data_IF_032526592357
#
_entry.id   IF_032526592357
#
_cell.length_a   1.000
_cell.length_b   1.000
_cell.length_c   1.000
_cell.angle_alpha   90.00
_cell.angle_beta   90.00
_cell.angle_gamma   90.00
#
_symmetry.space_group_name_H-M   'P 1'
#
loop_
_entity.id
_entity.type
_entity.pdbx_description
1 polymer ?
#
# COMPACT_ATOMS: atom_id res chain seq x y z
N UNK A 1 -27.89 -29.18 14.74
CA UNK A 1 -27.28 -27.95 14.71
C UNK A 1 -26.50 -27.14 13.77
N UNK A 2 -25.98 -25.73 13.78
CA UNK A 2 -25.56 -24.84 12.50
C UNK A 2 -23.92 -25.55 12.22
N UNK A 3 -23.88 -24.77 11.08
CA UNK A 3 -22.24 -25.23 10.45
C UNK A 3 -21.31 -24.72 11.50
N UNK A 4 -19.99 -25.25 11.32
CA UNK A 4 -19.06 -24.24 11.98
C UNK A 4 -18.69 -23.18 11.01
N UNK A 5 -18.44 -21.65 11.63
CA UNK A 5 -18.40 -21.26 11.14
C UNK A 5 -16.02 -20.61 10.60
N UNK A 6 -16.24 -21.69 9.70
CA UNK A 6 -14.86 -21.83 9.47
C UNK A 6 -14.21 -21.93 7.88
N UNK A 7 -13.13 -21.63 7.59
CA UNK A 7 -12.86 -21.60 6.13
C UNK A 7 -11.55 -22.52 6.13
N UNK A 8 -11.78 -23.76 5.26
CA UNK A 8 -10.78 -24.83 5.03
C UNK A 8 -9.44 -24.47 3.65
N UNK A 9 -8.34 -24.22 4.50
CA UNK A 9 -7.17 -23.98 3.11
C UNK A 9 -6.20 -25.19 2.85
N UNK A 10 -5.87 -25.41 1.92
CA UNK A 10 -4.91 -26.26 1.09
C UNK A 10 -3.76 -25.65 0.62
N UNK A 11 -2.63 -25.65 1.24
CA UNK A 11 -1.29 -24.95 0.47
C UNK A 11 -0.15 -25.91 0.42
N UNK A 12 0.64 -25.75 -0.67
CA UNK A 12 1.61 -26.56 -1.14
C UNK A 12 2.50 -27.42 0.71
N UNK A 13 2.74 -26.52 2.01
CA UNK A 13 3.06 -26.74 2.85
C UNK A 13 2.19 -28.00 3.83
N UNK A 14 0.94 -27.58 3.72
CA UNK A 14 -0.12 -28.22 4.71
C UNK A 14 -1.46 -27.90 4.18
N UNK A 15 -2.29 -28.31 5.47
CA UNK A 15 -3.94 -27.91 5.12
C UNK A 15 -4.05 -27.38 6.55
N UNK A 16 -5.12 -26.26 6.24
CA UNK A 16 -5.34 -25.43 7.68
C UNK A 16 -6.74 -24.87 7.49
N UNK A 17 -7.72 -25.10 8.73
CA UNK A 17 -8.65 -24.66 8.86
C UNK A 17 -8.64 -22.93 9.28
N UNK A 18 -9.06 -22.36 9.42
CA UNK A 18 -8.92 -20.73 9.37
C UNK A 18 -11.07 -20.78 10.21
N UNK A 19 -10.26 -20.40 11.58
CA UNK A 19 -11.28 -20.45 12.59
C UNK A 19 -11.92 -18.77 12.85
N UNK A 20 -13.50 -18.32 12.11
CA UNK A 20 -13.91 -16.76 11.96
C UNK A 20 -13.72 -16.45 13.65
N UNK A 21 -14.04 -17.18 14.61
CA UNK A 21 -14.45 -16.68 15.73
C UNK A 21 -13.42 -16.29 16.20
N UNK A 22 -12.50 -16.90 15.99
CA UNK A 22 -10.88 -16.22 17.01
C UNK A 22 -10.09 -16.20 15.99
N UNK A 23 -9.89 -15.78 15.06
CA UNK A 23 -9.05 -14.94 14.17
C UNK A 23 -7.81 -15.92 14.01
N UNK A 24 -7.95 -17.02 13.77
CA UNK A 24 -6.58 -18.61 14.08
C UNK A 24 -7.19 -18.92 12.96
N UNK A 25 -5.68 -19.44 12.30
CA UNK A 25 -5.06 -20.42 11.07
C UNK A 25 -4.63 -21.31 12.52
N UNK A 26 -5.37 -22.91 12.48
CA UNK A 26 -4.50 -23.79 12.41
C UNK A 26 -4.76 -24.96 11.90
N UNK A 27 -3.41 -25.29 11.89
CA UNK A 27 -2.90 -26.45 10.80
C UNK A 27 -3.08 -28.32 11.63
N UNK A 28 -3.41 -28.69 10.37
CA UNK A 28 -4.48 -30.05 10.65
C UNK A 28 -4.28 -31.25 9.78
N UNK A 29 -4.06 -32.17 10.12
CA UNK A 29 -3.95 -33.35 9.37
C UNK A 29 -4.71 -33.60 8.10
N UNK A 30 -4.28 -34.62 7.37
CA UNK A 30 -5.16 -34.96 5.75
C UNK A 30 -6.57 -35.53 6.08
N UNK A 31 -6.48 -36.17 7.04
CA UNK A 31 -8.23 -36.84 7.50
C UNK A 31 -8.89 -36.03 7.70
N UNK A 32 -8.64 -35.20 8.89
CA UNK A 32 -8.93 -33.80 9.55
C UNK A 32 -9.58 -33.36 8.46
N UNK A 33 -8.86 -32.83 7.75
CA UNK A 33 -9.05 -31.74 6.55
C UNK A 33 -10.13 -32.20 5.86
N UNK A 34 -10.31 -33.63 5.32
CA UNK A 34 -11.34 -34.49 4.56
C UNK A 34 -12.97 -34.79 5.46
N UNK A 35 -12.62 -34.86 6.81
CA UNK A 35 -13.84 -34.77 7.77
C UNK A 35 -14.41 -33.51 7.75
N UNK A 36 -13.67 -32.47 8.29
CA UNK A 36 -14.26 -30.97 8.37
C UNK A 36 -14.82 -30.48 6.55
N UNK A 37 -13.81 -31.35 5.53
CA UNK A 37 -14.59 -31.03 4.02
C UNK A 37 -15.65 -31.46 4.35
N UNK A 38 -16.34 -32.76 5.33
CA UNK A 38 -17.32 -33.11 5.00
C UNK A 38 -18.80 -32.95 5.28
N UNK A 39 -18.00 -32.36 6.74
CA UNK A 39 -19.12 -31.50 7.79
C UNK A 39 -19.65 -30.04 7.37
N UNK A 40 -18.47 -29.48 6.59
CA UNK A 40 -19.32 -27.97 5.67
C UNK A 40 -19.44 -28.19 5.19
N UNK A 41 -19.76 -29.73 3.74
CA UNK A 41 -20.75 -29.79 2.82
C UNK A 41 -22.02 -29.69 3.11
N UNK A 42 -22.44 -30.80 4.34
CA UNK A 42 -23.28 -32.01 4.57
C UNK A 42 -24.00 -31.01 5.71
N UNK A 43 -23.24 -30.21 6.51
CA UNK A 43 -23.73 -29.98 8.06
C UNK A 43 -24.11 -30.94 8.79
N UNK A 44 -23.74 -32.20 8.94
CA UNK A 44 -24.08 -33.29 9.36
C UNK A 44 -22.32 -33.47 10.22
N UNK A 45 -22.60 -33.98 11.85
CA UNK A 45 -21.51 -33.80 12.61
C UNK A 45 -20.90 -35.24 12.54
N UNK A 46 -20.09 -35.44 12.44
CA UNK A 46 -18.93 -37.02 12.31
C UNK A 46 -19.72 -37.68 14.02
N UNK A 47 -19.68 -38.88 13.42
CA UNK A 47 -20.03 -40.30 14.86
C UNK A 47 -19.29 -39.99 15.76
N UNK A 48 -19.85 -40.41 17.35
CA UNK A 48 -18.41 -40.58 18.18
C UNK A 48 -18.17 -42.46 17.98
N UNK A 49 -17.27 -42.42 16.82
CA UNK A 49 -17.21 -44.24 16.60
C UNK A 49 -15.48 -44.41 17.19
N UNK A 50 -14.70 -44.12 18.19
CA UNK A 50 -13.69 -43.98 18.34
C UNK A 50 -12.42 -43.72 18.01
N UNK A 51 -12.65 -43.74 16.46
CA UNK A 51 -11.27 -42.86 15.13
C UNK A 51 -10.81 -42.07 15.79
N UNK A 52 -9.24 -41.74 15.28
CA UNK A 52 -8.55 -40.91 16.32
C UNK A 52 -8.84 -39.58 15.50
N UNK A 53 -9.69 -39.47 14.31
CA UNK A 53 -9.81 -37.82 13.57
C UNK A 53 -10.90 -37.55 14.11
N UNK A 54 -11.92 -38.45 14.66
CA UNK A 54 -13.40 -38.07 15.64
C UNK A 54 -12.98 -37.43 16.80
N UNK A 55 -12.35 -38.28 17.70
CA UNK A 55 -11.84 -38.44 18.92
C UNK A 55 -10.96 -36.38 18.66
N UNK A 56 -9.74 -36.13 17.90
CA UNK A 56 -9.67 -34.77 17.23
C UNK A 56 -10.41 -33.89 17.18
N UNK A 57 -11.76 -34.29 16.40
CA UNK A 57 -12.72 -33.06 16.02
C UNK A 57 -13.55 -32.99 17.08
N UNK A 58 -13.88 -33.60 18.38
CA UNK A 58 -14.30 -33.58 19.39
C UNK A 58 -13.65 -32.89 20.32
N UNK A 59 -12.24 -32.98 20.30
CA UNK A 59 -11.76 -32.45 21.24
C UNK A 59 -11.43 -30.73 20.74
N UNK A 60 -11.38 -30.45 19.68
CA UNK A 60 -11.40 -29.18 18.99
C UNK A 60 -12.97 -28.09 19.29
N UNK A 61 -14.12 -29.08 19.40
CA UNK A 61 -14.91 -28.66 19.86
C UNK A 61 -15.04 -28.11 21.18
N UNK A 62 -14.78 -29.09 21.80
CA UNK A 62 -14.42 -29.00 23.49
C UNK A 62 -13.42 -27.79 23.96
N UNK A 63 -12.63 -26.98 23.07
CA UNK A 63 -11.47 -26.66 23.33
C UNK A 63 -12.49 -25.15 22.67
N UNK A 64 -13.74 -25.27 22.18
CA UNK A 64 -13.97 -24.46 21.71
C UNK A 64 -14.45 -23.66 20.56
N UNK A 65 -13.79 -24.44 19.16
CA UNK A 65 -13.32 -24.21 17.92
C UNK A 65 -14.75 -24.96 17.39
N UNK A 66 -14.46 -24.90 16.43
CA UNK A 66 -15.50 -25.68 14.87
C UNK A 66 -16.92 -24.92 15.72
N UNK A 67 -16.87 -23.95 16.36
CA UNK A 67 -18.42 -23.59 16.98
C UNK A 67 -18.83 -22.56 16.04
N UNK A 68 -20.46 -22.99 15.50
CA UNK A 68 -21.35 -21.54 14.78
C UNK A 68 -20.86 -20.34 15.32
N UNK A 69 -20.66 -19.19 14.38
CA UNK A 69 -20.63 -17.78 14.56
C UNK A 69 -21.67 -17.34 13.90
N UNK A 70 -22.58 -16.27 14.54
CA UNK A 70 -23.44 -15.43 14.72
C UNK A 70 -23.17 -14.11 14.54
N UNK A 71 -22.17 -13.24 13.63
CA UNK A 71 -22.19 -11.72 13.66
C UNK A 71 -23.44 -10.96 13.48
N UNK A 72 -23.88 -10.51 14.95
CA UNK A 72 -24.99 -10.03 14.82
C UNK A 72 -24.90 -8.20 14.61
N UNK A 73 -23.14 -7.74 14.79
CA UNK A 73 -23.05 -6.30 14.66
C UNK A 73 -21.89 -6.04 14.08
N UNK A 74 -21.19 -5.62 12.90
CA UNK A 74 -20.04 -5.03 12.70
C UNK A 74 -19.57 -4.01 13.28
N UNK A 75 -19.02 -3.54 13.76
CA UNK A 75 -18.58 -2.04 14.84
C UNK A 75 -17.05 -1.71 14.81
N UNK A 76 -16.66 -0.57 14.13
CA UNK A 76 -15.40 -0.31 14.60
C UNK A 76 -14.96 -0.01 16.37
N UNK A 77 -13.79 -0.38 16.57
CA UNK A 77 -13.29 0.27 17.65
C UNK A 77 -13.78 1.63 17.93
N UNK A 78 -13.15 2.18 17.15
CA UNK A 78 -13.26 3.68 17.08
C UNK A 78 -14.22 4.79 16.64
N UNK A 79 -15.30 4.31 16.45
CA UNK A 79 -16.76 4.53 16.23
C UNK A 79 -17.39 5.59 16.71
N UNK A 80 -16.97 5.61 17.94
CA UNK A 80 -18.07 6.57 19.17
C UNK A 80 -17.00 7.74 19.19
N UNK A 81 -15.80 7.23 18.96
CA UNK A 81 -14.62 8.48 18.98
C UNK A 81 -14.66 9.19 17.45
N UNK A 82 -15.27 8.88 16.44
CA UNK A 82 -15.19 9.41 15.35
C UNK A 82 -15.37 10.59 14.98
N UNK A 83 -16.31 11.47 15.74
CA UNK A 83 -16.54 12.94 15.68
C UNK A 83 -15.39 13.50 16.36
N UNK A 84 -14.95 13.32 17.43
CA UNK A 84 -13.55 14.09 18.02
C UNK A 84 -12.46 13.79 17.38
N UNK A 85 -12.06 12.28 16.59
CA UNK A 85 -11.18 12.29 15.93
C UNK A 85 -11.03 13.06 14.49
N UNK A 86 -12.45 13.58 14.00
CA UNK A 86 -12.46 14.44 12.41
C UNK A 86 -13.06 15.88 13.11
N UNK A 87 -12.76 16.08 14.37
CA UNK A 87 -13.19 17.60 14.59
C UNK A 87 -11.15 18.11 14.99
N UNK A 88 -10.66 17.16 15.71
CA UNK A 88 -9.31 17.17 16.15
C UNK A 88 -8.16 16.53 15.89
N UNK A 89 -7.85 15.62 14.71
CA UNK A 89 -7.34 14.83 15.08
C UNK A 89 -7.06 14.37 13.17
N UNK A 90 -7.41 15.52 12.94
CA UNK A 90 -7.04 14.98 11.16
C UNK A 90 -5.41 15.50 11.09
N UNK A 91 -4.92 14.32 10.51
CA UNK A 91 -3.22 14.91 10.50
C UNK A 91 -2.68 14.19 9.00
N UNK A 92 -3.59 13.77 8.13
CA UNK A 92 -3.55 13.68 6.50
C UNK A 92 -4.06 14.34 5.67
N UNK A 93 -3.70 15.36 4.89
CA UNK A 93 -4.49 15.79 3.65
C UNK A 93 -3.63 15.32 2.25
N UNK A 94 -4.44 15.00 0.85
CA UNK A 94 -3.91 14.74 0.00
C UNK A 94 -4.34 16.25 -1.09
N UNK A 95 -3.81 16.48 -1.84
CA UNK A 95 -4.35 17.82 -2.73
C UNK A 95 -4.01 17.06 -3.93
N UNK A 96 -5.10 17.08 -4.49
CA UNK A 96 -4.80 17.14 -6.12
C UNK A 96 -4.27 18.43 -6.98
N UNK A 97 -3.12 18.47 -6.89
CA UNK A 97 -2.67 19.71 -7.73
C UNK A 97 -3.07 20.15 -9.50
N UNK A 98 -3.50 18.97 -10.01
CA UNK A 98 -3.37 18.78 -11.23
C UNK A 98 -4.28 17.56 -11.40
N UNK A 99 -5.27 17.74 -12.00
CA UNK A 99 -5.53 16.66 -13.45
C UNK A 99 -4.95 16.33 -14.86
N UNK A 100 -3.79 17.24 -14.82
CA UNK A 100 -3.00 17.32 -16.28
C UNK A 100 -2.22 16.21 -15.58
N UNK A 101 -2.09 14.94 -16.87
CA UNK A 101 -1.16 14.06 -17.00
C UNK A 101 -0.16 13.95 -18.15
N UNK A 102 0.95 13.67 -17.82
CA UNK A 102 1.85 13.53 -19.29
C UNK A 102 1.92 11.98 -20.21
N UNK A 103 0.80 10.90 -19.22
CA UNK A 103 0.63 9.87 -19.74
C UNK A 103 -0.92 9.55 -19.69
N UNK A 104 -1.29 8.07 -20.30
CA UNK A 104 -2.69 7.64 -20.02
C UNK A 104 -2.78 6.13 -20.07
N UNK A 105 -2.39 5.72 -19.02
CA UNK A 105 -2.42 4.66 -18.51
C UNK A 105 -3.69 3.92 -18.27
N UNK A 106 -3.56 2.56 -19.46
CA UNK A 106 -4.92 1.89 -19.08
C UNK A 106 -5.79 1.49 -18.49
N UNK A 107 -5.21 1.15 -16.89
CA UNK A 107 -5.37 1.12 -15.63
C UNK A 107 -5.69 2.15 -14.74
N UNK A 108 -5.59 3.36 -14.94
CA UNK A 108 -6.01 5.02 -14.86
C UNK A 108 -7.61 4.86 -14.47
N UNK A 109 -7.89 4.87 -13.19
CA UNK A 109 -9.32 5.25 -12.67
C UNK A 109 -9.83 6.45 -13.69
N UNK A 110 -9.16 7.43 -14.03
CA UNK A 110 -9.15 8.78 -14.60
C UNK A 110 -8.72 8.45 -16.10
N UNK A 111 -8.59 7.09 -16.72
CA UNK A 111 -8.96 6.71 -18.09
C UNK A 111 -10.34 6.84 -18.99
N UNK A 112 -10.03 7.44 -20.15
CA UNK A 112 -11.46 7.37 -20.67
C UNK A 112 -12.17 5.88 -21.21
N UNK A 113 -11.36 4.88 -21.32
CA UNK A 113 -11.60 3.54 -21.35
C UNK A 113 -12.42 2.71 -20.72
N UNK A 114 -12.09 2.85 -18.89
CA UNK A 114 -12.27 2.06 -18.67
C UNK A 114 -13.37 2.29 -17.22
N UNK A 115 -13.53 3.91 -16.95
CA UNK A 115 -14.42 4.27 -15.71
C UNK A 115 -15.50 5.70 -16.07
N UNK A 116 -16.44 5.33 -17.16
CA UNK A 116 -17.23 6.41 -17.52
C UNK A 116 -17.90 7.41 -16.42
N UNK A 117 -18.24 7.05 -15.34
CA UNK A 117 -18.80 7.28 -13.97
C UNK A 117 -17.79 8.43 -13.53
N UNK A 118 -16.20 8.47 -13.79
CA UNK A 118 -14.99 9.68 -13.45
C UNK A 118 -15.34 10.31 -14.30
N UNK A 119 -14.74 11.11 -13.60
CA UNK A 119 -14.01 12.68 -14.56
C UNK A 119 -12.70 11.59 -14.78
N UNK A 120 -12.27 12.32 -16.74
CA UNK A 120 -11.38 12.35 -17.22
C UNK A 120 -10.21 12.63 -17.23
N UNK A 121 -8.93 12.64 -17.67
CA UNK A 121 -8.02 13.79 -17.87
C UNK A 121 -7.86 14.86 -18.13
N UNK A 122 -7.68 16.33 -17.81
CA UNK A 122 -8.07 17.34 -17.84
C UNK A 122 -6.72 18.29 -17.73
N UNK A 123 -7.12 19.48 -18.19
CA UNK A 123 -5.90 20.38 -17.88
C UNK A 123 -6.29 21.28 -16.95
N UNK A 124 -7.14 21.17 -16.06
CA UNK A 124 -7.57 21.66 -14.84
C UNK A 124 -6.35 21.60 -13.68
N UNK A 125 -6.36 22.79 -13.21
CA UNK A 125 -5.34 22.62 -12.07
C UNK A 125 -5.62 23.59 -10.68
N UNK A 126 -5.72 23.15 -9.13
CA UNK A 126 -5.62 23.44 -8.47
C UNK A 126 -5.10 24.92 -8.02
N UNK A 127 -5.67 25.51 -7.61
CA UNK A 127 -5.61 27.26 -7.62
C UNK A 127 -5.13 27.35 -6.10
N UNK A 128 -4.02 28.20 -5.81
CA UNK A 128 -3.55 28.57 -4.27
C UNK A 128 -4.37 29.18 -3.61
N UNK A 129 -5.27 29.31 -3.71
CA UNK A 129 -6.68 29.82 -3.03
C UNK A 129 -6.96 28.04 -2.30
N UNK A 130 -7.37 27.41 -3.06
CA UNK A 130 -8.50 26.53 -2.92
C UNK A 130 -7.44 25.31 -1.57
N UNK A 131 -5.56 25.34 -2.49
CA UNK A 131 -5.30 24.92 -1.47
C UNK A 131 -4.93 25.16 -0.08
N UNK A 132 -4.08 27.24 -0.08
CA UNK A 132 -4.66 27.48 1.27
C UNK A 132 -5.78 27.27 2.06
N UNK A 133 -7.22 27.24 1.68
CA UNK A 133 -8.63 26.82 2.23
C UNK A 133 -8.46 25.39 3.19
N UNK A 134 -7.60 24.77 2.31
CA UNK A 134 -7.66 23.43 2.40
C UNK A 134 -7.26 23.20 3.46
N UNK A 135 -5.83 23.61 3.48
CA UNK A 135 -4.89 23.30 4.58
C UNK A 135 -4.92 24.54 6.07
N UNK A 136 -5.98 24.96 5.45
CA UNK A 136 -6.16 25.84 6.99
C UNK A 136 -7.62 25.50 7.72
N UNK A 137 -8.34 24.42 6.66
CA UNK A 137 -9.43 23.69 7.34
C UNK A 137 -8.42 22.42 7.90
N UNK A 138 -7.15 21.82 7.58
CA UNK A 138 -6.52 21.01 8.03
C UNK A 138 -6.36 21.32 8.85
N UNK A 139 -5.30 22.52 9.42
CA UNK A 139 -5.00 23.20 10.58
C UNK A 139 -6.02 23.59 11.61
N UNK A 140 -7.22 23.42 11.47
CA UNK A 140 -8.22 23.92 12.18
C UNK A 140 -9.09 22.62 13.29
N UNK A 141 -8.60 21.70 11.94
CA UNK A 141 -8.82 20.11 12.64
C UNK A 141 -7.89 19.30 13.34
N UNK A 142 -6.74 19.60 13.14
CA UNK A 142 -5.36 18.91 13.96
C UNK A 142 -5.10 19.38 14.93
N UNK A 143 -5.53 20.39 16.16
CA UNK A 143 -5.25 21.02 17.24
C UNK A 143 -4.26 19.61 17.78
N UNK A 144 -5.08 18.27 18.32
CA UNK A 144 -4.38 17.23 19.03
C UNK A 144 -3.57 16.02 18.24
N UNK A 145 -3.00 16.98 17.48
CA UNK A 145 -1.86 15.98 16.23
C UNK A 145 -0.83 16.82 16.54
N UNK A 146 0.48 16.14 16.64
CA UNK A 146 1.90 16.73 17.10
C UNK A 146 2.12 16.29 15.26
N UNK A 147 1.85 15.63 14.12
CA UNK A 147 2.35 15.38 12.58
C UNK A 147 1.19 15.82 11.74
N UNK A 148 1.89 16.21 10.73
CA UNK A 148 1.02 16.77 9.81
C UNK A 148 1.89 16.18 8.25
N UNK A 149 0.75 15.29 7.79
CA UNK A 149 0.56 15.00 6.51
C UNK A 149 0.69 15.37 4.79
N UNK A 150 1.57 16.03 4.32
CA UNK A 150 0.46 16.57 2.89
C UNK A 150 1.24 16.14 2.01
N UNK A 151 -0.04 15.33 1.31
CA UNK A 151 0.22 14.49 0.34
C UNK A 151 0.00 15.52 -1.36
N UNK A 152 0.71 15.13 -2.12
CA UNK A 152 0.87 15.71 -3.25
C UNK A 152 0.30 14.77 -4.64
N UNK A 153 -1.19 15.15 -4.92
CA UNK A 153 -1.72 13.91 -6.04
C UNK A 153 -2.24 14.27 -7.16
N UNK A 154 -3.11 13.96 -8.13
CA UNK A 154 -3.26 14.53 -9.39
C UNK A 154 -3.24 13.71 -10.61
N UNK A 155 -2.83 13.76 -11.63
CA UNK A 155 -2.56 13.59 -13.02
C UNK A 155 -0.96 13.29 -12.80
N UNK A 156 -0.22 13.94 -13.07
CA UNK A 156 1.35 14.03 -12.49
C UNK A 156 1.69 15.63 -11.86
N UNK A 157 1.73 15.34 -10.44
CA UNK A 157 2.00 16.83 -9.88
C UNK A 157 2.86 17.54 -10.12
N UNK A 158 4.27 16.82 -10.62
CA UNK A 158 5.25 17.95 -10.85
C UNK A 158 5.24 18.94 -12.38
N UNK A 159 3.95 18.53 -12.96
CA UNK A 159 3.35 19.61 -14.34
C UNK A 159 3.13 21.11 -13.31
N UNK A 160 2.74 20.48 -12.58
CA UNK A 160 2.36 21.79 -11.13
C UNK A 160 3.16 22.00 -10.13
N UNK A 161 4.36 21.70 -10.36
CA UNK A 161 5.56 22.56 -9.42
C UNK A 161 5.51 23.64 -8.72
N UNK A 162 5.72 25.01 -9.04
CA UNK A 162 5.18 26.08 -8.84
C UNK A 162 4.28 26.37 -7.43
N UNK A 163 2.87 25.66 -7.50
CA UNK A 163 1.94 25.41 -6.73
C UNK A 163 2.20 24.61 -5.58
N UNK A 164 3.11 23.97 -5.87
CA UNK A 164 3.70 22.96 -5.01
C UNK A 164 4.58 23.39 -3.68
N UNK A 165 5.46 24.32 -4.29
CA UNK A 165 6.56 25.41 -3.74
C UNK A 165 5.26 26.38 -3.05
N UNK A 166 4.53 27.16 -3.27
CA UNK A 166 3.45 27.96 -2.59
C UNK A 166 2.58 26.75 -1.46
N UNK A 167 2.44 25.74 -1.28
CA UNK A 167 1.80 25.16 -0.51
C UNK A 167 2.70 24.75 0.82
N UNK A 168 4.05 24.02 0.40
CA UNK A 168 5.32 23.84 1.38
C UNK A 168 5.18 25.05 2.08
N UNK A 169 5.46 26.17 1.17
CA UNK A 169 6.04 27.83 1.93
C UNK A 169 4.72 28.05 3.06
N UNK A 170 3.27 27.35 2.83
CA UNK A 170 2.38 28.09 3.03
C UNK A 170 2.20 27.29 4.19
N UNK A 171 2.42 26.30 4.19
CA UNK A 171 2.10 24.74 5.36
C UNK A 171 2.86 24.85 6.58
N UNK A 172 4.54 25.48 5.95
CA UNK A 172 5.70 26.20 7.21
C UNK A 172 5.08 26.26 8.41
N UNK A 173 4.84 27.65 7.68
CA UNK A 173 4.10 28.93 8.34
C UNK A 173 3.00 28.36 9.14
N UNK A 174 1.94 27.68 8.70
CA UNK A 174 0.55 27.61 9.46
C UNK A 174 0.79 26.32 10.42
N UNK A 175 1.87 25.42 10.12
CA UNK A 175 1.81 24.17 11.13
C UNK A 175 3.08 24.88 11.41
N UNK A 176 3.29 25.37 12.33
CA UNK A 176 4.68 25.22 13.04
C UNK A 176 4.64 25.02 14.37
N UNK A 177 5.68 24.63 14.61
CA UNK A 177 5.45 23.53 16.22
C UNK A 177 4.68 22.21 15.76
N UNK A 178 4.46 21.86 14.67
CA UNK A 178 4.31 20.71 14.34
C UNK A 178 5.09 19.79 13.03
N UNK A 179 5.21 18.58 13.14
CA UNK A 179 6.62 17.70 12.79
C UNK A 179 5.71 17.69 10.81
N UNK A 180 6.13 18.55 10.31
CA UNK A 180 5.70 17.99 8.86
C UNK A 180 6.11 17.46 7.73
N UNK A 181 5.52 16.22 7.29
CA UNK A 181 6.17 15.44 6.06
C UNK A 181 5.24 15.51 4.50
N UNK A 182 5.97 15.69 3.76
CA UNK A 182 5.64 15.56 2.49
C UNK A 182 5.56 14.31 1.74
N UNK A 183 4.53 13.64 1.08
CA UNK A 183 4.43 12.90 -0.21
C UNK A 183 4.00 13.30 -1.59
N UNK A 184 4.60 12.90 -2.43
CA UNK A 184 4.15 12.81 -3.72
C UNK A 184 3.83 11.68 -4.78
N UNK A 185 2.69 11.19 -4.77
CA UNK A 185 2.32 10.25 -5.89
C UNK A 185 1.87 10.51 -7.66
N UNK A 186 3.30 10.59 -8.31
CA UNK A 186 3.18 10.95 -9.82
C UNK A 186 4.47 9.85 -9.66
N UNK A 187 4.68 10.25 -11.84
CA UNK A 187 5.82 9.52 -12.57
C UNK A 187 6.79 10.46 -12.55
N UNK A 188 7.81 9.84 -12.35
CA UNK A 188 8.85 10.80 -12.70
C UNK A 188 9.59 9.83 -14.29
N UNK A 189 10.76 10.36 -14.96
CA UNK A 189 11.14 10.61 -16.22
C UNK A 189 12.28 10.88 -16.67
N UNK A 190 13.32 9.96 -16.88
CA UNK A 190 14.67 9.46 -16.85
C UNK A 190 14.97 10.11 -18.08
N UNK A 191 16.42 10.43 -18.53
CA UNK A 191 17.48 10.80 -19.85
C UNK A 191 17.72 9.85 -20.92
N UNK A 192 17.59 9.73 -22.03
CA UNK A 192 17.90 8.82 -22.95
C UNK A 192 19.58 8.03 -22.69
N UNK A 193 20.58 8.88 -22.29
CA UNK A 193 21.83 8.25 -22.38
C UNK A 193 22.06 7.05 -21.32
N UNK A 194 21.50 6.71 -20.47
CA UNK A 194 21.94 5.81 -19.46
C UNK A 194 21.44 4.14 -19.60
N UNK A 195 20.91 4.22 -21.27
CA UNK A 195 20.51 2.71 -21.45
C UNK A 195 21.44 1.29 -21.94
N UNK A 196 22.75 2.21 -22.17
CA UNK A 196 23.80 0.90 -22.61
C UNK A 196 24.75 0.20 -21.62
N UNK A 197 24.72 0.82 -20.82
CA UNK A 197 26.26 0.06 -19.22
C UNK A 197 26.08 -1.18 -18.93
N UNK A 198 27.15 -1.48 -18.37
CA UNK A 198 26.61 -2.65 -17.59
C UNK A 198 26.73 -2.73 -15.99
N UNK A 199 26.31 -3.66 -15.54
CA UNK A 199 25.74 -3.33 -13.70
C UNK A 199 26.48 -2.66 -13.30
N UNK A 200 27.57 -2.94 -12.79
CA UNK A 200 28.91 -3.02 -12.25
C UNK A 200 29.60 -1.10 -12.41
N UNK A 201 29.27 -0.85 -14.00
CA UNK A 201 29.86 0.39 -14.06
C UNK A 201 28.80 1.64 -13.47
N UNK A 202 27.44 0.63 -13.98
CA UNK A 202 25.98 1.89 -13.45
C UNK A 202 25.91 2.57 -12.31
N UNK A 203 26.34 1.51 -11.57
CA UNK A 203 26.25 0.95 -9.97
C UNK A 203 27.50 2.48 -9.39
N UNK A 204 29.08 1.98 -10.26
CA UNK A 204 29.94 3.48 -9.74
C UNK A 204 29.80 4.33 -10.15
N UNK A 205 29.08 5.06 -11.25
CA UNK A 205 29.22 5.94 -11.66
C UNK A 205 28.03 6.35 -11.16
N UNK A 206 26.70 6.04 -10.88
CA UNK A 206 24.87 6.62 -10.26
C UNK A 206 26.39 6.80 -8.52
N UNK A 207 26.67 5.37 -7.87
CA UNK A 207 27.44 6.49 -6.33
C UNK A 207 28.01 7.28 -6.59
N UNK A 208 29.01 7.71 -7.77
CA UNK A 208 30.00 9.19 -7.82
C UNK A 208 29.19 10.13 -8.36
N UNK A 209 28.63 9.92 -9.16
CA UNK A 209 27.36 11.06 -8.95
C UNK A 209 26.74 11.69 -8.17
N UNK A 210 25.88 10.89 -7.10
CA UNK A 210 24.80 11.05 -6.26
C UNK A 210 26.17 11.52 -5.19
N UNK A 211 27.59 10.78 -4.83
CA UNK A 211 28.39 11.29 -3.67
C UNK A 211 28.66 13.02 -4.28
N UNK A 212 28.86 13.22 -5.34
CA UNK A 212 29.33 14.72 -5.81
C UNK A 212 28.26 15.14 -5.60
N UNK A 213 27.36 15.05 -6.35
CA UNK A 213 25.56 15.97 -6.15
C UNK A 213 25.65 16.17 -4.30
N UNK A 214 25.88 15.48 -3.30
CA UNK A 214 25.51 15.59 -2.27
C UNK A 214 26.52 16.49 -1.82
N UNK A 215 27.94 16.36 -1.62
CA UNK A 215 28.94 17.17 -1.92
C UNK A 215 29.11 18.97 -1.88
N UNK A 216 28.31 18.95 -3.68
CA UNK A 216 28.07 20.25 -4.24
C UNK A 216 26.80 20.77 -4.02
N UNK A 217 25.70 20.23 -3.83
CA UNK A 217 24.49 20.45 -4.00
C UNK A 217 23.88 20.65 -2.52
N UNK A 218 24.17 19.69 -1.65
CA UNK A 218 23.37 19.55 -0.71
C UNK A 218 22.19 19.07 -0.44
N UNK A 219 21.92 18.54 -1.39
CA UNK A 219 19.98 18.00 -1.62
C UNK A 219 19.33 17.66 -0.25
N UNK A 220 18.32 17.96 -0.01
CA UNK A 220 17.22 17.72 1.30
C UNK A 220 16.93 16.81 0.48
N UNK A 221 16.36 15.86 -0.65
CA UNK A 221 16.08 14.74 -1.18
C UNK A 221 16.39 14.58 -2.24
N UNK A 222 17.03 13.53 -2.77
CA UNK A 222 17.67 12.53 -3.60
C UNK A 222 16.43 11.63 -4.28
N UNK A 223 15.61 11.95 -5.83
CA UNK A 223 14.77 10.85 -6.24
C UNK A 223 15.72 9.76 -7.38
N UNK A 224 16.07 8.38 -7.51
CA UNK A 224 16.63 8.28 -8.46
C UNK A 224 15.46 6.92 -8.96
N UNK A 225 15.14 7.10 -10.21
CA UNK A 225 14.23 6.35 -11.02
C UNK A 225 14.91 5.19 -11.81
N UNK A 226 14.65 4.52 -11.81
CA UNK A 226 15.38 2.79 -12.40
C UNK A 226 14.88 2.91 -13.38
N UNK A 227 15.33 2.96 -14.96
CA UNK A 227 15.13 2.40 -15.93
C UNK A 227 14.66 0.76 -15.48
N UNK A 228 13.30 0.68 -16.21
CA UNK A 228 12.53 -0.58 -16.27
C UNK A 228 13.30 -2.41 -15.65
N UNK A 229 12.85 -3.44 -15.10
CA UNK A 229 13.28 -4.34 -15.01
C UNK A 229 13.07 -4.84 -16.91
N UNK A 230 14.43 -4.79 -17.57
CA UNK A 230 14.03 -5.27 -19.11
C UNK A 230 13.58 -6.09 -19.70
N UNK A 231 13.36 -7.11 -18.79
CA UNK A 231 12.72 -8.73 -19.12
C UNK A 231 10.99 -8.95 -18.71
N UNK A 232 10.24 -9.60 -20.30
CA UNK A 232 9.39 -9.74 -19.81
C UNK A 232 9.52 -11.50 -19.23
N UNK A 233 8.46 -11.76 -18.49
CA UNK A 233 8.68 -13.06 -17.70
C UNK A 233 9.28 -14.49 -19.33
N UNK A 234 10.69 -14.94 -18.31
CA UNK A 234 11.69 -15.77 -19.28
C UNK A 234 11.27 -17.21 -18.49
N UNK A 235 10.71 -18.69 -18.68
CA UNK A 235 10.83 -19.44 -18.15
C UNK A 235 12.15 -20.12 -17.81
N UNK A 236 13.46 -19.36 -18.46
CA UNK A 236 14.61 -20.16 -18.63
C UNK A 236 15.08 -19.53 -17.24
N UNK A 237 15.04 -18.38 -16.97
CA UNK A 237 15.49 -17.31 -15.73
C UNK A 237 14.58 -17.04 -14.58
N UNK A 238 14.24 -18.02 -13.93
CA UNK A 238 13.35 -17.56 -13.31
C UNK A 238 13.48 -16.74 -12.18
N UNK A 239 14.53 -15.98 -11.98
CA UNK A 239 15.22 -15.20 -10.76
C UNK A 239 15.53 -13.62 -11.00
N UNK A 240 15.37 -13.47 -12.44
CA UNK A 240 16.01 -11.98 -12.63
C UNK A 240 14.26 -11.06 -12.09
N UNK A 241 13.85 -11.01 -11.08
CA UNK A 241 12.84 -10.21 -10.38
C UNK A 241 13.40 -8.85 -10.00
N UNK A 242 14.25 -8.13 -10.61
CA UNK A 242 14.72 -6.60 -9.49
C UNK A 242 16.03 -7.34 -9.57
N UNK A 243 17.00 -7.36 -9.43
CA UNK A 243 18.04 -7.54 -9.64
C UNK A 243 18.71 -6.14 -9.56
N UNK A 244 18.37 -5.60 -10.58
CA UNK A 244 19.19 -4.16 -10.98
C UNK A 244 18.39 -3.17 -9.55
N UNK A 245 17.18 -3.33 -9.31
CA UNK A 245 17.21 -3.07 -8.16
C UNK A 245 16.85 -2.80 -7.10
N UNK A 246 17.94 -3.92 -6.62
CA UNK A 246 18.30 -4.69 -5.52
C UNK A 246 20.27 -3.66 -5.52
N UNK A 247 20.41 -4.24 -6.57
CA UNK A 247 21.92 -3.43 -6.88
C UNK A 247 21.99 -2.36 -6.44
N UNK A 248 21.16 -0.88 -6.87
CA UNK A 248 20.90 -0.18 -6.91
C UNK A 248 20.94 0.52 -5.64
N UNK A 249 19.91 -0.21 -4.88
CA UNK A 249 19.78 0.21 -3.23
C UNK A 249 21.23 -0.18 -2.36
N UNK A 250 21.95 -0.76 -2.75
CA UNK A 250 23.45 -0.87 -2.51
C UNK A 250 24.06 0.45 -2.65
N UNK A 251 23.55 1.38 -3.79
CA UNK A 251 24.03 2.44 -4.13
C UNK A 251 23.32 3.67 -3.59
N UNK A 252 22.09 3.60 -2.41
CA UNK A 252 21.74 4.59 -2.24
C UNK A 252 21.86 4.75 -0.65
N UNK A 253 22.24 5.35 0.09
CA UNK A 253 22.44 5.56 1.13
C UNK A 253 21.20 6.13 2.33
N UNK A 254 20.91 5.27 3.41
CA UNK A 254 19.34 4.92 3.79
C UNK A 254 18.60 5.81 4.09
N UNK A 255 18.62 7.18 3.94
CA UNK A 255 17.83 8.34 3.68
C UNK A 255 16.69 8.45 2.15
N UNK A 256 16.94 7.72 1.09
CA UNK A 256 16.82 7.62 0.32
C UNK A 256 16.24 6.88 -0.49
N UNK A 257 14.94 7.12 -1.24
CA UNK A 257 14.02 6.16 -1.64
C UNK A 257 14.34 5.87 -2.93
N UNK A 258 14.11 4.51 -3.36
CA UNK A 258 14.36 3.84 -5.09
C UNK A 258 12.52 2.99 -5.41
N UNK A 259 12.10 4.16 -6.32
CA UNK A 259 10.61 3.62 -6.81
C UNK A 259 11.10 2.69 -8.21
N UNK A 260 10.61 1.52 -8.54
CA UNK A 260 9.93 0.87 -9.29
C UNK A 260 8.37 0.64 -10.19
N UNK A 261 8.36 1.44 -10.71
CA UNK A 261 6.94 1.37 -11.54
C UNK A 261 6.99 0.91 -12.78
N UNK A 262 5.83 -0.28 -12.76
CA UNK A 262 5.44 -0.73 -14.38
C UNK A 262 5.37 0.09 -15.09
N UNK A 263 5.82 0.10 -16.68
CA UNK A 263 4.75 0.68 -17.73
C UNK A 263 3.52 0.21 -17.79
#
# INVERSE_FOLDING_TARGET
MEKPHILLIKTALGKYFYEVGRNEIVAIQDDLFALLSTVMKTGVQPEQDGREVTTQYYNLVECGYLQPCVIEEIRHPLTDELHCMLERKIEKITLQVTQSCNLRCTYCIYSETGNFSQRSHSSLQMSFETAKRALDFCRAHSEDTTKIHIGFYGGEPLLSFPIIRQIIAYSEKIFSGKLISYDMIGQVTYPFWAQNLKPSDLVYRINNFISRMSEEKHPDVVLIRLPLPTIKYDSNNPFDFGIISFIVSQAVHGDGCICCAPS
#
